data_IF_313334255571
#
_entry.id   IF_313334255571
#
_cell.length_a   1.000
_cell.length_b   1.000
_cell.length_c   1.000
_cell.angle_alpha   90.00
_cell.angle_beta   90.00
_cell.angle_gamma   90.00
#
_symmetry.space_group_name_H-M   'P 1'
#
loop_
_entity.id
_entity.type
_entity.pdbx_description
1 polymer ?
#
# COMPACT_ATOMS: atom_id res chain seq x y z
N UNK A 1 -3.31 -3.72 -7.66
CA UNK A 1 -1.71 -3.35 -8.40
C UNK A 1 -1.72 -1.96 -8.82
N UNK A 2 -0.67 -1.29 -8.61
CA UNK A 2 -0.14 -0.28 -8.87
C UNK A 2 1.06 -0.08 -10.10
N UNK A 3 0.18 0.88 -11.30
CA UNK A 3 1.45 0.41 -12.34
C UNK A 3 1.33 2.22 -12.95
N UNK A 4 2.59 2.93 -13.22
CA UNK A 4 3.01 4.36 -13.61
C UNK A 4 3.76 4.14 -14.55
N UNK A 5 3.26 5.30 -15.33
CA UNK A 5 4.61 5.78 -16.63
C UNK A 5 5.86 6.07 -15.91
N UNK A 6 7.05 5.35 -17.00
CA UNK A 6 7.76 5.73 -16.86
C UNK A 6 8.79 7.24 -17.11
N UNK A 7 9.83 7.91 -16.66
CA UNK A 7 9.37 9.57 -16.59
C UNK A 7 9.59 9.72 -17.93
N UNK A 8 10.10 8.77 -18.90
CA UNK A 8 10.38 9.74 -20.10
C UNK A 8 9.48 9.30 -21.47
N UNK A 9 8.11 8.67 -20.81
CA UNK A 9 6.71 8.61 -21.80
C UNK A 9 5.99 9.05 -20.88
N UNK A 10 5.34 9.91 -21.69
CA UNK A 10 4.12 10.86 -22.59
C UNK A 10 3.29 9.96 -22.60
N UNK A 11 2.44 9.36 -21.78
CA UNK A 11 1.09 8.24 -21.81
C UNK A 11 0.04 8.35 -21.08
N UNK A 12 -0.67 7.76 -21.40
CA UNK A 12 -2.21 7.43 -20.45
C UNK A 12 -1.68 5.73 -20.24
N UNK A 13 -1.49 5.64 -18.86
CA UNK A 13 -0.53 3.80 -18.64
C UNK A 13 -2.31 3.03 -18.92
N UNK A 14 -3.47 3.02 -18.85
CA UNK A 14 -4.72 2.86 -19.05
C UNK A 14 -4.95 2.51 -20.35
N UNK A 15 -5.02 2.95 -21.76
CA UNK A 15 -4.80 3.04 -22.90
C UNK A 15 -3.16 2.11 -23.50
N UNK A 16 -2.45 2.69 -22.68
CA UNK A 16 -0.90 1.40 -23.09
C UNK A 16 -1.29 -0.44 -23.04
N UNK A 17 -1.99 -0.17 -21.65
CA UNK A 17 -2.08 -1.62 -21.28
C UNK A 17 -3.24 -2.63 -21.79
N UNK A 18 -4.42 -1.17 -21.96
CA UNK A 18 -5.75 -1.82 -23.10
C UNK A 18 -5.32 -2.22 -24.30
N UNK A 19 -4.69 -1.44 -24.81
CA UNK A 19 -4.58 -1.69 -26.29
C UNK A 19 -3.09 -3.05 -26.38
N UNK A 20 -2.63 -3.06 -25.70
CA UNK A 20 -1.34 -4.09 -25.52
C UNK A 20 -1.85 -5.42 -24.63
N UNK A 21 -2.39 -5.50 -23.77
CA UNK A 21 -3.51 -6.71 -22.58
C UNK A 21 -4.56 -6.69 -23.44
N UNK A 22 -5.68 -8.10 -23.79
CA UNK A 22 -6.38 -8.02 -23.88
C UNK A 22 -7.05 -9.33 -22.89
N UNK A 23 -8.26 -8.95 -22.16
CA UNK A 23 -8.23 -9.41 -20.93
C UNK A 23 -8.53 -11.42 -20.99
N UNK A 24 -9.81 -10.75 -22.28
CA UNK A 24 -10.39 -12.27 -22.94
C UNK A 24 -9.22 -13.01 -23.11
N UNK A 25 -8.23 -13.13 -23.98
CA UNK A 25 -7.04 -13.95 -24.60
C UNK A 25 -6.62 -14.13 -23.60
N UNK A 26 -5.91 -13.76 -22.41
CA UNK A 26 -5.27 -14.25 -21.09
C UNK A 26 -5.81 -14.63 -20.15
N UNK A 27 -7.10 -14.97 -19.90
CA UNK A 27 -7.73 -15.52 -19.38
C UNK A 27 -7.67 -14.52 -17.77
N UNK A 28 -8.18 -13.77 -17.88
CA UNK A 28 -7.65 -12.81 -16.82
C UNK A 28 -8.97 -12.00 -16.70
N UNK A 29 -9.40 -11.59 -15.53
CA UNK A 29 -10.65 -11.18 -14.99
C UNK A 29 -10.21 -9.85 -14.12
N UNK A 30 -10.19 -8.74 -14.97
CA UNK A 30 -10.03 -7.13 -14.26
C UNK A 30 -11.30 -6.69 -13.93
N UNK A 31 -11.40 -6.52 -12.30
CA UNK A 31 -12.46 -5.91 -12.07
C UNK A 31 -12.60 -4.59 -12.10
N UNK A 32 -11.53 -3.71 -11.50
CA UNK A 32 -11.89 -2.59 -11.72
C UNK A 32 -10.32 -1.61 -11.90
N UNK A 33 -10.27 -0.62 -12.64
CA UNK A 33 -9.24 0.34 -13.30
C UNK A 33 -9.57 1.74 -12.20
N UNK A 34 -8.45 2.05 -12.00
CA UNK A 34 -9.16 3.46 -10.67
C UNK A 34 -7.64 4.27 -11.65
N UNK A 35 -7.79 5.50 -12.22
CA UNK A 35 -7.33 6.41 -12.32
C UNK A 35 -6.35 7.34 -11.80
N UNK A 36 -5.20 7.75 -11.86
CA UNK A 36 -4.72 8.69 -10.55
C UNK A 36 -4.25 10.47 -12.08
N UNK A 37 -4.59 10.93 -10.92
CA UNK A 37 -3.92 12.15 -11.54
C UNK A 37 -2.54 12.39 -12.10
N UNK A 38 -1.41 11.49 -11.56
CA UNK A 38 -0.09 11.10 -11.75
C UNK A 38 -0.16 10.39 -13.19
N UNK A 39 -1.35 10.23 -13.70
CA UNK A 39 -1.38 9.36 -15.08
C UNK A 39 -1.30 7.78 -15.13
N UNK A 40 -0.96 7.71 -13.45
CA UNK A 40 -0.54 6.24 -13.25
C UNK A 40 -1.75 5.27 -13.01
N UNK A 41 -2.38 4.00 -12.88
CA UNK A 41 -3.39 3.39 -12.61
C UNK A 41 -3.23 2.39 -11.36
N UNK A 42 -4.15 1.94 -10.68
CA UNK A 42 -4.34 0.92 -10.23
C UNK A 42 -5.22 -0.03 -10.51
N UNK A 43 -4.78 -1.40 -10.92
CA UNK A 43 -5.72 -2.51 -11.73
C UNK A 43 -6.05 -3.61 -10.62
N UNK A 44 -7.53 -3.55 -10.36
CA UNK A 44 -7.44 -4.99 -9.48
C UNK A 44 -7.40 -6.23 -10.20
N UNK A 45 -6.83 -7.34 -9.27
CA UNK A 45 -6.81 -8.32 -9.94
C UNK A 45 -7.11 -9.46 -8.54
N UNK A 46 -8.12 -10.35 -9.28
CA UNK A 46 -9.20 -11.30 -7.88
C UNK A 46 -8.10 -12.00 -7.31
N UNK A 47 -6.62 -12.49 -8.03
CA UNK A 47 -5.81 -13.38 -7.37
C UNK A 47 -4.17 -13.01 -7.47
N UNK A 48 -3.37 -13.79 -7.06
CA UNK A 48 -1.89 -13.50 -7.48
C UNK A 48 -1.53 -13.62 -8.28
N UNK A 49 -2.46 -14.80 -8.62
CA UNK A 49 -1.66 -15.59 -10.18
C UNK A 49 -2.17 -14.79 -11.29
N UNK A 50 -3.04 -13.73 -11.55
CA UNK A 50 -3.71 -12.95 -12.20
C UNK A 50 -3.03 -11.61 -12.16
N UNK A 51 -2.51 -11.28 -10.96
CA UNK A 51 -1.68 -10.48 -10.96
C UNK A 51 -0.23 -10.63 -11.41
N UNK A 52 0.38 -11.89 -11.18
CA UNK A 52 1.91 -12.52 -11.43
C UNK A 52 1.60 -12.32 -12.99
N UNK A 53 0.55 -12.79 -13.87
CA UNK A 53 0.77 -13.18 -15.47
C UNK A 53 0.49 -11.54 -15.89
N UNK A 54 -0.45 -10.49 -15.10
CA UNK A 54 -0.28 -9.55 -15.94
C UNK A 54 1.06 -8.93 -15.42
N UNK A 55 2.00 -8.67 -14.81
CA UNK A 55 3.04 -8.48 -14.77
C UNK A 55 4.01 -9.26 -15.34
N UNK A 56 4.37 -10.41 -15.80
CA UNK A 56 5.16 -10.88 -16.94
C UNK A 56 4.48 -10.62 -18.07
N UNK A 57 3.41 -10.38 -18.43
CA UNK A 57 2.94 -9.58 -19.90
C UNK A 57 3.73 -8.15 -19.85
N UNK A 58 3.22 -7.29 -19.03
CA UNK A 58 4.22 -6.08 -18.78
C UNK A 58 5.44 -6.45 -19.25
N UNK A 59 6.30 -7.03 -18.81
CA UNK A 59 7.95 -7.72 -18.59
C UNK A 59 8.16 -8.02 -19.97
N UNK A 60 7.36 -8.78 -20.65
CA UNK A 60 7.53 -9.24 -21.82
C UNK A 60 7.73 -8.53 -23.24
N UNK A 61 6.29 -7.18 -23.27
CA UNK A 61 5.88 -6.55 -24.07
C UNK A 61 6.68 -5.25 -24.15
N UNK A 62 7.88 -5.92 -25.05
CA UNK A 62 8.93 -4.25 -25.21
C UNK A 62 8.26 -2.57 -24.97
N UNK A 63 6.93 -2.67 -25.57
CA UNK A 63 6.40 -1.45 -25.30
C UNK A 63 5.97 -0.84 -23.98
N UNK A 64 5.30 -2.12 -23.17
CA UNK A 64 4.59 -1.98 -21.86
C UNK A 64 6.03 -2.04 -20.81
N UNK A 65 7.07 -2.77 -21.19
CA UNK A 65 8.49 -3.32 -20.56
C UNK A 65 9.46 -1.11 -20.26
N UNK A 66 8.95 -1.03 -21.69
CA UNK A 66 9.55 0.62 -21.98
C UNK A 66 8.73 2.01 -21.40
N UNK A 67 7.24 1.58 -21.06
CA UNK A 67 6.56 2.51 -21.37
C UNK A 67 6.07 2.58 -19.42
N UNK A 68 5.88 1.73 -18.86
CA UNK A 68 4.92 1.39 -16.90
C UNK A 68 6.37 0.93 -16.13
N UNK A 69 5.75 1.41 -15.03
CA UNK A 69 6.27 0.48 -14.19
C UNK A 69 5.68 0.37 -13.28
N UNK A 70 5.94 -0.50 -12.45
CA UNK A 70 4.93 -1.44 -11.33
C UNK A 70 5.78 -0.70 -10.22
N UNK A 71 4.56 0.23 -9.40
CA UNK A 71 4.90 0.37 -7.68
C UNK A 71 4.51 -0.52 -6.57
N UNK A 72 5.59 -1.19 -6.19
CA UNK A 72 5.15 -1.95 -4.91
C UNK A 72 4.38 -1.38 -3.92
N UNK A 73 3.60 -1.38 -3.48
CA UNK A 73 3.18 -0.27 -2.23
C UNK A 73 3.36 -1.03 -1.34
N UNK A 74 4.23 -0.12 0.09
CA UNK A 74 5.13 -0.74 1.10
C UNK A 74 3.32 -1.23 2.21
N UNK A 75 4.09 -2.03 2.85
CA UNK A 75 3.03 -3.18 3.50
C UNK A 75 2.39 -2.17 4.24
N UNK A 76 1.05 -1.41 4.35
CA UNK A 76 0.35 -0.76 5.70
C UNK A 76 -0.16 -1.62 6.60
N UNK A 77 0.89 -1.45 7.71
CA UNK A 77 0.63 -1.73 8.97
C UNK A 77 -0.86 -1.33 9.20
N UNK A 78 -2.03 -2.05 10.12
CA UNK A 78 -2.77 -1.41 10.40
C UNK A 78 -2.66 -0.51 11.46
N UNK A 79 -3.08 0.82 11.38
CA UNK A 79 -3.57 2.07 12.26
C UNK A 79 -4.61 1.89 13.10
N UNK A 80 -4.26 2.29 14.57
CA UNK A 80 -5.16 2.80 15.61
C UNK A 80 -5.38 4.08 15.76
N UNK A 81 -6.37 4.85 15.95
CA UNK A 81 -6.55 5.98 16.87
C UNK A 81 -6.84 5.26 18.04
N UNK A 82 -6.33 5.53 19.70
CA UNK A 82 -6.25 6.28 21.09
C UNK A 82 -6.61 7.48 20.90
N UNK A 83 -8.00 7.40 21.83
CA UNK A 83 -8.36 8.59 22.45
C UNK A 83 -8.11 9.00 23.86
N UNK A 84 -8.49 10.39 24.47
CA UNK A 84 -8.42 10.51 25.60
C UNK A 84 -6.66 10.57 26.37
N UNK A 85 -5.68 10.97 25.98
CA UNK A 85 -5.07 10.80 25.88
C UNK A 85 -4.69 12.30 26.86
N UNK A 86 -4.04 12.10 27.88
CA UNK A 86 -3.92 13.51 28.37
C UNK A 86 -2.72 14.10 28.06
N UNK A 87 -3.42 15.90 27.78
CA UNK A 87 -2.43 16.51 27.03
C UNK A 87 -1.28 17.15 28.67
N UNK A 88 0.00 16.50 27.45
CA UNK A 88 1.17 16.52 28.31
C UNK A 88 1.88 14.95 28.89
N UNK A 89 0.95 14.23 28.40
CA UNK A 89 1.47 12.81 28.59
C UNK A 89 2.77 12.55 27.57
N UNK A 90 3.47 11.93 27.92
CA UNK A 90 5.07 11.82 26.82
C UNK A 90 4.76 10.80 25.79
N UNK A 91 5.05 10.68 24.79
CA UNK A 91 5.02 9.25 24.00
C UNK A 91 5.72 8.08 24.09
N UNK A 92 6.51 8.10 24.97
CA UNK A 92 7.06 7.33 25.95
C UNK A 92 5.94 6.67 27.07
N UNK A 93 5.45 7.61 27.91
CA UNK A 93 4.12 6.84 28.71
C UNK A 93 3.29 6.27 27.92
N UNK A 94 2.93 6.76 26.70
CA UNK A 94 1.76 6.67 25.94
C UNK A 94 2.23 4.89 25.81
N UNK A 95 3.18 4.56 25.37
CA UNK A 95 3.62 3.48 24.67
C UNK A 95 3.55 2.19 25.77
N UNK A 96 4.23 3.53 27.45
CA UNK A 96 4.20 1.95 28.80
C UNK A 96 2.81 1.64 29.39
N UNK A 97 1.39 3.09 29.26
CA UNK A 97 -0.17 2.20 29.34
C UNK A 97 -0.44 1.89 28.12
N UNK A 98 0.02 1.77 26.67
CA UNK A 98 -0.22 1.00 25.59
C UNK A 98 -0.11 -0.74 26.12
N UNK A 99 1.08 -0.84 26.59
CA UNK A 99 1.83 -2.31 26.65
C UNK A 99 1.35 -2.20 28.02
N UNK A 100 0.83 -1.66 29.31
CA UNK A 100 0.14 -2.22 30.39
C UNK A 100 -1.66 -2.77 29.97
N UNK A 101 -2.25 -2.20 29.22
CA UNK A 101 -3.48 -2.02 28.60
C UNK A 101 -3.74 -3.23 27.94
N UNK A 102 -2.77 -3.17 26.92
CA UNK A 102 -3.40 -4.69 25.78
C UNK A 102 -2.24 -6.02 25.92
N UNK A 103 -1.42 -5.81 26.77
CA UNK A 103 -0.11 -7.04 27.23
C UNK A 103 0.72 -6.89 25.89
N UNK A 104 0.97 -6.35 25.17
CA UNK A 104 2.00 -6.14 23.78
C UNK A 104 2.96 -5.19 24.09
N UNK A 105 4.38 -6.28 23.63
CA UNK A 105 5.19 -5.78 23.98
C UNK A 105 5.41 -4.06 23.59
N UNK A 106 6.62 -3.55 24.29
CA UNK A 106 6.69 -2.28 23.56
C UNK A 106 7.86 -2.43 22.63
N UNK A 107 7.37 -1.35 21.64
CA UNK A 107 8.25 -1.42 20.03
C UNK A 107 6.93 -2.09 19.01
N UNK A 108 5.99 -2.68 18.99
CA UNK A 108 5.06 -3.41 18.75
C UNK A 108 4.01 -2.58 18.31
N UNK A 109 3.58 -1.69 19.23
CA UNK A 109 2.66 -0.35 19.28
C UNK A 109 3.72 1.24 19.22
N UNK A 110 3.87 1.69 18.22
CA UNK A 110 4.41 2.60 18.10
C UNK A 110 3.72 3.92 17.79
N UNK A 111 4.00 5.13 18.81
CA UNK A 111 2.88 6.86 18.49
C UNK A 111 3.62 7.14 17.13
N UNK A 112 2.74 7.36 16.11
CA UNK A 112 3.16 8.34 14.73
C UNK A 112 3.11 9.72 15.25
N UNK A 113 1.85 10.21 15.78
CA UNK A 113 1.49 11.71 15.80
C UNK A 113 0.04 11.52 16.28
N UNK A 114 0.15 12.95 17.05
CA UNK A 114 -0.92 13.28 17.68
C UNK A 114 -1.80 14.06 17.00
N UNK A 115 -3.07 14.25 16.82
CA UNK A 115 -4.16 15.05 15.86
C UNK A 115 -4.16 16.36 17.05
N UNK A 116 -4.06 16.95 16.34
CA UNK A 116 -4.11 18.36 16.96
C UNK A 116 -5.29 18.59 17.24
N UNK A 117 -5.64 19.64 18.47
CA UNK A 117 -6.58 19.90 19.17
C UNK A 117 -7.40 18.89 19.91
N UNK A 118 -7.02 17.48 19.34
CA UNK A 118 -7.63 16.79 20.19
C UNK A 118 -6.93 15.91 21.43
N UNK A 119 -7.32 15.08 22.15
CA UNK A 119 -6.54 14.31 23.10
C UNK A 119 -6.40 12.76 22.34
N UNK A 120 -6.69 12.95 21.03
CA UNK A 120 -6.20 11.75 20.51
C UNK A 120 -4.59 11.79 19.62
N UNK A 121 -4.36 10.21 19.88
CA UNK A 121 -3.10 9.74 19.05
C UNK A 121 -3.17 8.92 17.97
N UNK A 122 -2.56 8.92 16.74
CA UNK A 122 -2.78 7.79 15.98
C UNK A 122 -1.23 6.71 16.19
N UNK A 123 -2.20 5.62 16.52
CA UNK A 123 -0.60 4.49 16.41
C UNK A 123 -0.19 3.49 15.74
N UNK A 124 0.99 3.28 15.33
CA UNK A 124 1.06 2.24 14.49
C UNK A 124 1.30 0.71 14.71
N UNK A 125 0.87 -0.34 14.55
CA UNK A 125 0.56 -1.17 15.06
C UNK A 125 2.11 -2.10 14.09
N UNK A 126 3.40 -1.89 14.93
CA UNK A 126 4.13 -3.00 13.74
C UNK A 126 4.16 -4.17 14.40
N UNK A 127 3.58 -5.14 13.79
CA UNK A 127 3.74 -6.68 13.60
C UNK A 127 5.25 -7.01 13.20
N UNK A 128 6.39 -6.72 14.19
CA UNK A 128 7.60 -7.06 13.79
C UNK A 128 7.66 -8.99 13.93
N UNK A 129 7.08 -9.27 12.40
CA UNK A 129 7.14 -11.19 12.84
C UNK A 129 8.22 -11.72 13.42
N UNK A 130 7.74 -12.40 14.96
CA UNK A 130 8.45 -13.36 15.42
C UNK A 130 8.65 -14.27 14.21
N UNK A 131 9.10 -14.24 13.63
CA UNK A 131 9.72 -15.78 12.86
C UNK A 131 11.61 -15.41 12.34
N UNK A 132 11.94 -15.26 13.64
CA UNK A 132 13.35 -15.63 13.01
C UNK A 132 14.24 -16.81 13.79
N UNK A 133 13.92 -17.97 13.57
CA UNK A 133 14.55 -19.38 14.00
C UNK A 133 14.27 -20.20 12.66
#
# INVERSE_FOLDING_TARGET
MLLFPKENVKGHVVKLVEENIQPTKEAMAFEAVRSFRSKGIARDCPDDKGAQRLLQLIQTNEKLAGGIERKKTPIRFPRCIVYDIPKGMEDIEVSEALELATGVPKGSLKPCFRIKESRNIVIWCSQRNRNTS
#
